data_IF_087029036677
#
_entry.id   IF_087029036677
#
_cell.length_a   1.000
_cell.length_b   1.000
_cell.length_c   1.000
_cell.angle_alpha   90.00
_cell.angle_beta   90.00
_cell.angle_gamma   90.00
#
_symmetry.space_group_name_H-M   'P 1'
#
loop_
_entity.id
_entity.type
_entity.pdbx_description
1 polymer ?
#
# COMPACT_ATOMS: atom_id res chain seq x y z
N UNK A 1 -31.82 2.36 -6.79
CA UNK A 1 -30.58 1.66 -6.48
C UNK A 1 -31.43 0.18 -6.18
N UNK A 2 -30.83 -1.01 -7.00
CA UNK A 2 -31.24 -2.37 -7.16
C UNK A 2 -30.92 -2.98 -5.51
N UNK A 3 -31.85 -3.60 -4.77
CA UNK A 3 -31.76 -4.30 -3.59
C UNK A 3 -30.56 -4.86 -3.43
N UNK A 4 -30.16 -5.71 -4.55
CA UNK A 4 -28.67 -6.71 -4.49
C UNK A 4 -27.61 -5.80 -4.47
N UNK A 5 -27.38 -5.01 -4.97
CA UNK A 5 -25.88 -3.73 -4.92
C UNK A 5 -26.16 -2.98 -3.28
N UNK A 6 -27.09 -2.98 -3.29
CA UNK A 6 -27.13 -2.17 -1.65
C UNK A 6 -26.97 -3.32 -0.77
N UNK A 7 -27.39 -4.63 -0.73
CA UNK A 7 -26.82 -6.03 0.39
C UNK A 7 -25.18 -6.15 0.01
N UNK A 8 -24.93 -6.02 -1.71
CA UNK A 8 -23.20 -5.96 -1.95
C UNK A 8 -22.56 -5.35 -1.18
N UNK A 9 -22.71 -4.00 -1.14
CA UNK A 9 -22.51 -2.94 -0.96
C UNK A 9 -22.15 -3.20 1.21
N UNK A 10 -23.19 -3.24 1.86
CA UNK A 10 -23.14 -3.05 3.03
C UNK A 10 -22.12 -4.35 3.37
N UNK A 11 -22.39 -5.95 3.24
CA UNK A 11 -21.54 -6.75 3.09
C UNK A 11 -19.90 -6.21 3.28
N UNK A 12 -19.77 -5.45 2.20
CA UNK A 12 -18.25 -5.16 2.23
C UNK A 12 -17.82 -4.14 2.92
N UNK A 13 -18.45 -3.20 3.60
CA UNK A 13 -18.64 -2.45 4.56
C UNK A 13 -18.52 -2.98 5.82
N UNK A 14 -19.37 -4.16 6.10
CA UNK A 14 -19.26 -5.23 7.11
C UNK A 14 -18.08 -5.27 7.56
N UNK A 15 -17.19 -6.39 6.48
CA UNK A 15 -16.43 -7.04 6.56
C UNK A 15 -15.10 -5.77 6.80
N UNK A 16 -15.25 -4.65 6.17
CA UNK A 16 -14.17 -3.96 6.69
C UNK A 16 -14.15 -2.81 7.68
N UNK A 17 -15.49 -2.73 8.19
CA UNK A 17 -15.86 -1.76 8.98
C UNK A 17 -16.46 -2.28 10.21
N UNK A 18 -16.64 -3.61 10.34
CA UNK A 18 -17.42 -4.32 11.71
C UNK A 18 -19.11 -3.96 11.43
N UNK A 19 -19.46 -4.27 11.51
CA UNK A 19 -21.30 -4.73 11.59
C UNK A 19 -21.91 -3.44 11.92
N UNK A 20 -21.24 -2.15 13.04
CA UNK A 20 -21.88 -1.32 13.39
C UNK A 20 -21.65 0.11 13.07
N UNK A 21 -20.89 -0.02 11.33
CA UNK A 21 -20.48 1.66 10.81
C UNK A 21 -21.13 1.57 9.77
N UNK A 22 -22.47 0.84 9.08
CA UNK A 22 -22.66 1.07 7.95
C UNK A 22 -23.84 2.33 8.43
N UNK A 23 -24.42 2.60 9.70
CA UNK A 23 -25.00 3.94 9.65
C UNK A 23 -24.38 5.28 9.72
N UNK A 24 -22.89 4.96 9.80
CA UNK A 24 -22.01 6.35 10.25
C UNK A 24 -21.54 6.39 8.34
N UNK A 25 -21.07 4.70 7.63
CA UNK A 25 -20.84 5.72 6.44
C UNK A 25 -21.80 5.97 5.31
N UNK A 26 -23.17 5.96 5.81
CA UNK A 26 -24.35 6.45 4.96
C UNK A 26 -24.31 8.18 5.58
N UNK A 27 -24.27 7.94 6.91
CA UNK A 27 -24.04 9.58 7.79
C UNK A 27 -22.89 10.46 6.52
N UNK A 28 -21.51 9.51 6.27
CA UNK A 28 -20.41 10.33 5.68
C UNK A 28 -20.84 10.48 4.14
N UNK A 29 -21.93 9.37 3.47
CA UNK A 29 -22.04 9.91 2.23
C UNK A 29 -22.99 11.06 1.78
N UNK A 30 -23.89 11.05 3.22
CA UNK A 30 -25.07 12.20 2.62
C UNK A 30 -24.88 13.17 2.74
N UNK A 31 -23.43 13.43 3.90
CA UNK A 31 -22.41 14.63 4.20
C UNK A 31 -21.72 15.25 3.09
N UNK A 32 -20.93 14.10 2.05
CA UNK A 32 -20.11 14.20 1.14
C UNK A 32 -21.24 14.53 -0.04
N UNK A 33 -21.95 14.29 -0.59
CA UNK A 33 -23.44 14.44 -1.17
C UNK A 33 -24.03 16.43 -1.09
N UNK A 34 -23.90 16.25 -0.07
CA UNK A 34 -24.07 18.33 0.65
C UNK A 34 -22.65 18.70 0.13
N UNK A 35 -21.35 18.25 0.45
CA UNK A 35 -20.37 18.93 0.50
C UNK A 35 -19.93 18.71 -1.04
N UNK A 36 -20.49 18.46 -2.13
CA UNK A 36 -20.36 17.98 -3.66
C UNK A 36 -21.16 19.10 -4.24
N UNK A 37 -22.43 19.36 -3.72
CA UNK A 37 -23.51 20.28 -4.61
C UNK A 37 -22.70 21.55 -3.77
N UNK A 38 -21.99 21.90 -2.78
CA UNK A 38 -21.72 23.42 -2.56
C UNK A 38 -19.92 23.39 -3.14
N UNK A 39 -19.43 22.63 -3.32
CA UNK A 39 -17.89 22.29 -4.30
C UNK A 39 -18.37 23.17 -5.84
N UNK A 40 -19.77 22.52 -6.07
CA UNK A 40 -19.97 23.04 -7.45
C UNK A 40 -20.38 24.47 -7.57
N UNK A 41 -21.28 24.73 -6.38
CA UNK A 41 -21.67 26.12 -6.30
C UNK A 41 -20.55 27.10 -5.88
N UNK A 42 -19.66 27.03 -4.59
CA UNK A 42 -18.60 27.55 -3.92
C UNK A 42 -18.10 27.94 -4.27
N UNK A 43 -17.26 26.73 -5.05
CA UNK A 43 -15.74 26.59 -5.76
C UNK A 43 -15.69 25.94 -6.92
N UNK A 44 -16.38 27.08 -8.03
CA UNK A 44 -16.70 26.75 -9.41
C UNK A 44 -15.47 25.97 -10.43
N UNK A 45 -14.42 26.54 -10.03
CA UNK A 45 -12.40 26.49 -10.57
C UNK A 45 -12.49 24.91 -10.07
N UNK A 46 -12.66 24.92 -8.70
CA UNK A 46 -12.05 23.29 -8.71
C UNK A 46 -13.00 22.10 -8.84
N UNK A 47 -14.10 22.63 -9.26
CA UNK A 47 -15.07 22.01 -9.77
C UNK A 47 -15.35 21.54 -11.47
N UNK A 48 -14.76 22.48 -11.93
CA UNK A 48 -14.23 22.24 -13.53
C UNK A 48 -12.92 21.76 -14.09
N UNK A 49 -11.87 21.91 -12.94
CA UNK A 49 -10.49 21.11 -12.71
C UNK A 49 -10.96 19.72 -12.53
N UNK A 50 -11.92 19.45 -11.73
CA UNK A 50 -12.50 17.82 -11.39
C UNK A 50 -12.92 17.39 -12.92
N UNK A 51 -14.08 17.91 -13.13
CA UNK A 51 -14.51 17.56 -14.40
C UNK A 51 -13.80 17.39 -15.95
N UNK A 52 -12.77 18.27 -15.70
CA UNK A 52 -11.85 18.23 -16.98
C UNK A 52 -10.39 17.19 -16.39
N UNK A 53 -10.59 16.65 -15.47
CA UNK A 53 -9.43 15.75 -14.71
C UNK A 53 -8.42 16.59 -14.80
N UNK A 54 -8.17 17.67 -14.58
CA UNK A 54 -6.76 18.16 -14.53
C UNK A 54 -6.33 18.18 -12.98
N UNK A 55 -7.39 17.64 -12.39
CA UNK A 55 -7.06 16.85 -10.98
C UNK A 55 -6.84 15.98 -10.62
N UNK A 56 -5.45 15.02 -10.44
CA UNK A 56 -6.21 13.80 -10.18
C UNK A 56 -7.17 13.00 -8.87
N UNK A 57 -7.90 12.40 -9.26
CA UNK A 57 -9.14 12.03 -8.10
C UNK A 57 -8.54 11.70 -6.95
N UNK A 58 -7.55 10.80 -7.10
CA UNK A 58 -6.79 10.41 -5.92
C UNK A 58 -6.49 11.50 -4.98
N UNK A 59 -5.65 12.91 -5.41
CA UNK A 59 -5.28 13.82 -4.80
C UNK A 59 -6.36 14.54 -4.09
N UNK A 60 -7.46 14.66 -4.72
CA UNK A 60 -8.99 15.12 -3.89
C UNK A 60 -9.45 14.89 -3.23
N UNK A 61 -9.20 12.97 -3.25
CA UNK A 61 -9.91 12.53 -1.95
C UNK A 61 -8.49 12.62 -0.53
N UNK A 62 -7.31 12.67 -0.69
CA UNK A 62 -6.33 12.52 -0.08
C UNK A 62 -6.84 13.95 0.91
N UNK A 63 -6.79 14.97 -0.21
CA UNK A 63 -7.11 16.34 0.47
C UNK A 63 -8.44 16.55 1.75
N UNK A 64 -9.01 15.20 1.42
CA UNK A 64 -10.79 15.28 1.88
C UNK A 64 -10.65 14.54 3.06
N UNK A 65 -9.76 14.92 4.40
CA UNK A 65 -10.15 14.49 5.66
C UNK A 65 -11.52 14.22 6.56
N UNK A 66 -12.65 15.28 6.11
CA UNK A 66 -13.59 15.44 6.74
C UNK A 66 -14.90 13.95 6.44
N UNK A 67 -14.14 13.00 5.87
CA UNK A 67 -15.36 11.91 5.66
C UNK A 67 -14.24 10.85 5.75
N UNK A 68 -14.00 10.29 6.61
CA UNK A 68 -12.83 9.36 6.84
C UNK A 68 -13.04 7.92 6.60
N UNK A 69 -14.38 7.44 6.75
CA UNK A 69 -15.33 6.12 6.25
C UNK A 69 -14.70 6.07 4.69
N UNK A 70 -15.39 7.41 4.14
CA UNK A 70 -15.52 7.66 2.85
C UNK A 70 -14.32 7.59 2.27
N UNK A 71 -13.46 7.94 2.09
CA UNK A 71 -12.09 8.44 2.01
C UNK A 71 -11.03 7.64 2.28
N UNK A 72 -11.36 6.52 2.99
CA UNK A 72 -10.47 5.15 2.86
C UNK A 72 -10.89 4.26 2.03
N UNK A 73 -12.64 4.23 1.88
CA UNK A 73 -12.76 2.89 0.78
C UNK A 73 -12.62 3.62 -0.91
N UNK A 74 -12.09 5.39 -1.15
CA UNK A 74 -12.36 6.22 -2.36
C UNK A 74 -10.83 5.61 -2.69
N UNK A 75 -10.04 6.32 -1.38
CA UNK A 75 -8.52 5.60 -1.46
C UNK A 75 -8.26 4.53 -2.06
N UNK A 76 -8.91 3.78 -1.53
CA UNK A 76 -8.29 2.14 -2.02
C UNK A 76 -9.08 2.26 -3.59
N UNK A 77 -10.25 2.35 -3.72
CA UNK A 77 -10.54 2.21 -5.08
C UNK A 77 -9.74 2.74 -6.23
N UNK A 78 -9.32 3.66 -6.01
CA UNK A 78 -8.52 4.54 -6.94
C UNK A 78 -7.26 4.43 -6.61
N UNK A 79 -6.89 3.45 -5.79
CA UNK A 79 -5.47 2.33 -6.28
C UNK A 79 -5.87 1.39 -6.87
N UNK A 80 -6.57 1.09 -6.78
CA UNK A 80 -7.12 -0.27 -7.71
C UNK A 80 -6.61 0.18 -8.98
N UNK A 81 -5.61 -1.42 -9.71
CA UNK A 81 -5.59 -1.19 -11.20
C UNK A 81 -6.75 -1.79 -11.91
N UNK A 82 -7.36 -0.57 -13.01
CA UNK A 82 -8.85 -0.86 -13.68
C UNK A 82 -8.34 -1.89 -14.73
N UNK A 83 -7.61 -2.30 -14.98
CA UNK A 83 -7.09 -3.45 -16.26
C UNK A 83 -5.95 -4.14 -15.30
N UNK A 84 -5.97 -5.82 -15.79
CA UNK A 84 -5.27 -6.51 -15.89
C UNK A 84 -4.01 -6.32 -16.68
N UNK A 85 -4.59 -5.34 -17.97
CA UNK A 85 -3.82 -5.14 -18.86
C UNK A 85 -2.28 -4.36 -18.02
N UNK A 86 -2.62 -3.92 -16.63
CA UNK A 86 -1.26 -3.19 -16.06
C UNK A 86 -0.38 -4.60 -15.64
N UNK A 87 -0.79 -5.45 -15.27
CA UNK A 87 0.07 -6.81 -15.12
C UNK A 87 0.35 -7.44 -16.55
N UNK A 88 0.09 -7.32 -17.33
CA UNK A 88 0.46 -7.49 -18.98
C UNK A 88 2.16 -6.94 -19.37
N UNK A 89 1.85 -5.43 -18.90
CA UNK A 89 3.58 -4.93 -18.62
C UNK A 89 4.56 -6.27 -17.99
N UNK A 90 4.16 -6.24 -16.52
CA UNK A 90 4.74 -7.27 -15.84
C UNK A 90 4.79 -8.56 -16.23
N UNK A 91 4.57 -9.08 -17.21
CA UNK A 91 4.67 -10.42 -18.23
C UNK A 91 5.57 -10.02 -19.31
N UNK A 92 5.41 -8.86 -20.13
CA UNK A 92 6.47 -8.38 -20.99
C UNK A 92 7.86 -8.08 -20.41
N UNK A 93 8.06 -7.84 -18.90
CA UNK A 93 9.22 -7.37 -18.50
C UNK A 93 9.63 -8.95 -17.90
N UNK A 94 8.83 -10.12 -17.80
CA UNK A 94 9.00 -11.47 -17.27
C UNK A 94 9.82 -11.70 -18.30
N UNK A 95 8.98 -11.54 -19.88
CA UNK A 95 9.00 -12.59 -21.13
C UNK A 95 10.64 -12.14 -21.63
N UNK A 96 11.13 -10.64 -21.34
CA UNK A 96 12.68 -9.98 -21.56
C UNK A 96 13.20 -10.40 -20.60
N UNK A 97 13.49 -10.64 -19.29
CA UNK A 97 14.21 -10.88 -18.28
C UNK A 97 14.72 -12.63 -18.82
N UNK A 98 13.18 -13.11 -18.88
CA UNK A 98 13.35 -14.56 -19.20
C UNK A 98 13.80 -15.39 -20.37
N UNK A 99 13.87 -14.20 -21.41
CA UNK A 99 14.29 -14.74 -22.75
C UNK A 99 15.49 -15.33 -22.92
N UNK A 100 15.31 -16.57 -23.70
CA UNK A 100 15.81 -18.01 -23.86
C UNK A 100 16.92 -18.01 -24.25
N UNK A 101 17.87 -16.82 -24.07
CA UNK A 101 19.52 -16.04 -24.28
C UNK A 101 20.71 -16.40 -23.40
N UNK A 102 20.03 -15.89 -21.57
CA UNK A 102 21.36 -15.61 -20.83
C UNK A 102 20.85 -16.05 -19.53
N UNK A 103 20.13 -16.27 -18.84
CA UNK A 103 19.86 -16.67 -17.54
C UNK A 103 19.33 -17.86 -16.74
N UNK A 104 20.03 -18.68 -16.38
CA UNK A 104 19.94 -19.91 -15.80
C UNK A 104 19.48 -19.98 -14.29
N UNK A 105 18.48 -18.55 -13.76
CA UNK A 105 18.14 -17.83 -12.52
C UNK A 105 16.90 -18.91 -12.20
N UNK A 106 17.20 -18.89 -11.01
CA UNK A 106 16.20 -19.80 -9.86
C UNK A 106 14.91 -19.08 -10.09
N UNK A 107 13.62 -19.89 -10.32
CA UNK A 107 11.99 -18.91 -10.21
C UNK A 107 12.11 -17.91 -9.19
N UNK A 108 12.26 -18.25 -7.98
CA UNK A 108 12.56 -16.96 -6.62
C UNK A 108 13.71 -15.72 -7.13
N UNK A 109 15.01 -16.03 -8.05
CA UNK A 109 15.49 -14.77 -8.33
C UNK A 109 14.70 -13.92 -9.31
N UNK A 110 14.04 -14.74 -10.40
CA UNK A 110 13.50 -13.66 -11.41
C UNK A 110 12.33 -13.07 -10.76
N UNK A 111 11.05 -13.85 -10.15
CA UNK A 111 10.38 -13.05 -9.63
C UNK A 111 11.01 -11.40 -8.83
N UNK A 112 12.35 -11.68 -7.81
CA UNK A 112 12.98 -10.35 -7.30
C UNK A 112 13.41 -9.51 -8.32
N UNK A 113 13.81 -10.37 -9.26
CA UNK A 113 14.22 -9.00 -10.76
C UNK A 113 13.30 -8.71 -11.52
N UNK A 114 11.77 -9.20 -11.32
CA UNK A 114 10.81 -8.49 -12.33
C UNK A 114 10.12 -7.54 -11.14
N UNK A 115 10.19 -7.70 -9.69
CA UNK A 115 9.73 -7.03 -9.06
C UNK A 115 10.80 -5.76 -8.88
N UNK A 116 11.72 -5.40 -8.49
CA UNK A 116 13.12 -4.94 -8.76
C UNK A 116 12.71 -3.98 -9.65
N UNK A 117 12.60 -4.56 -11.11
CA UNK A 117 12.78 -4.31 -12.53
C UNK A 117 11.37 -3.06 -12.66
N UNK A 118 10.23 -3.62 -12.10
CA UNK A 118 9.04 -2.87 -12.11
C UNK A 118 9.17 -1.61 -10.96
N UNK A 119 9.34 -1.78 -10.32
CA UNK A 119 8.90 -0.93 -9.43
C UNK A 119 10.56 0.23 -8.82
N UNK A 120 11.72 0.01 -9.30
CA UNK A 120 12.67 1.14 -9.30
C UNK A 120 12.42 2.09 -10.01
N UNK A 121 11.08 2.17 -10.73
CA UNK A 121 10.53 3.66 -11.26
C UNK A 121 9.77 4.34 -10.19
N UNK A 122 9.51 3.66 -9.23
CA UNK A 122 8.58 4.37 -8.37
C UNK A 122 9.49 4.55 -7.07
N UNK A 123 10.49 4.53 -7.15
CA UNK A 123 11.44 4.57 -5.62
C UNK A 123 12.39 6.03 -6.41
N UNK A 124 12.10 6.76 -5.62
CA UNK A 124 13.00 7.96 -5.82
C UNK A 124 14.10 8.11 -4.53
N UNK A 125 15.57 8.99 -4.87
CA UNK A 125 16.25 9.01 -4.06
C UNK A 125 16.15 9.39 -2.69
N UNK A 126 15.12 9.88 -2.35
CA UNK A 126 15.17 9.73 -0.95
C UNK A 126 14.55 8.47 -0.46
N UNK A 127 14.04 7.27 -1.30
CA UNK A 127 13.43 5.99 -0.68
C UNK A 127 14.16 5.56 -0.69
N UNK A 128 15.33 5.18 -1.16
CA UNK A 128 16.75 4.86 -1.65
C UNK A 128 17.98 5.03 0.04
N UNK A 129 18.00 6.50 0.11
CA UNK A 129 18.78 6.77 1.61
C UNK A 129 17.74 6.24 2.79
N UNK A 130 16.54 6.25 2.76
CA UNK A 130 15.91 5.82 3.68
C UNK A 130 16.35 4.50 3.98
N UNK A 131 15.89 3.49 2.97
CA UNK A 131 16.29 2.23 2.91
C UNK A 131 17.77 1.66 3.20
N UNK A 132 18.86 2.27 3.09
CA UNK A 132 20.34 2.64 3.28
C UNK A 132 19.93 2.81 5.10
N UNK A 133 19.77 4.09 5.45
CA UNK A 133 19.47 3.88 7.31
C UNK A 133 18.80 2.96 7.54
N UNK A 134 17.73 2.04 7.27
CA UNK A 134 16.93 1.40 8.02
C UNK A 134 18.32 -0.01 7.77
N UNK A 135 18.96 -0.21 6.57
CA UNK A 135 19.77 -1.36 6.54
C UNK A 135 21.10 -1.87 7.62
N UNK A 136 21.35 0.02 7.99
CA UNK A 136 22.66 0.31 9.06
C UNK A 136 21.86 0.06 10.90
N UNK A 137 20.59 0.27 10.19
CA UNK A 137 19.91 0.53 11.91
C UNK A 137 19.73 -1.36 12.31
N UNK A 138 19.58 -1.60 11.12
CA UNK A 138 18.91 -3.66 11.22
C UNK A 138 20.58 -4.04 11.31
N UNK A 139 21.76 -3.54 10.85
CA UNK A 139 22.78 -3.86 10.88
C UNK A 139 23.59 -3.78 12.90
N UNK A 140 23.26 -3.00 13.28
CA UNK A 140 24.01 -2.39 14.25
C UNK A 140 23.10 -3.12 15.44
N UNK A 141 21.49 -3.53 15.25
CA UNK A 141 21.02 -4.47 16.11
C UNK A 141 21.46 -6.35 16.31
N UNK A 142 21.49 -6.67 14.90
CA UNK A 142 22.18 -7.66 15.14
C UNK A 142 23.32 -7.98 15.50
N UNK A 143 24.50 -6.85 15.70
CA UNK A 143 25.76 -6.49 16.26
C UNK A 143 25.49 -6.24 17.36
N UNK A 144 24.24 -6.26 18.17
CA UNK A 144 23.98 -5.73 19.46
C UNK A 144 23.84 -7.12 20.27
N UNK A 145 23.05 -8.02 19.37
CA UNK A 145 22.27 -9.44 20.14
C UNK A 145 23.70 -10.13 19.91
N UNK A 146 24.76 -10.17 19.28
CA UNK A 146 25.96 -10.99 19.25
C UNK A 146 27.04 -10.33 20.12
N UNK A 147 26.59 -9.51 21.04
CA UNK A 147 27.85 -8.99 21.95
C UNK A 147 27.32 -9.48 23.39
N UNK A 148 25.40 -9.89 23.50
CA UNK A 148 25.00 -10.42 24.85
C UNK A 148 25.68 -12.03 24.98
N UNK A 149 25.74 -12.49 23.93
CA UNK A 149 26.22 -13.89 23.68
C UNK A 149 27.33 -14.24 24.32
N UNK A 150 28.37 -13.85 24.13
CA UNK A 150 29.65 -13.87 24.67
C UNK A 150 30.26 -13.32 26.22
N UNK A 151 29.03 -12.83 27.21
CA UNK A 151 29.86 -12.37 28.52
C UNK A 151 29.67 -13.60 29.51
N UNK A 152 28.22 -15.26 28.88
CA UNK A 152 28.07 -15.57 29.96
C UNK A 152 29.30 -16.88 30.09
N UNK A 153 30.05 -17.01 29.11
CA UNK A 153 31.53 -18.07 28.90
C UNK A 153 32.71 -18.05 29.95
N UNK A 154 32.22 -18.41 31.21
CA UNK A 154 33.29 -18.75 32.06
C UNK A 154 32.98 -18.71 33.89
N UNK A 155 32.13 -19.58 33.88
CA UNK A 155 32.03 -20.59 35.07
C UNK A 155 32.31 -21.69 34.89
N UNK A 156 33.44 -21.77 35.21
CA UNK A 156 34.07 -23.85 35.23
C UNK A 156 33.13 -23.97 36.26
N UNK A 157 32.26 -24.68 36.40
CA UNK A 157 31.86 -25.71 37.17
C UNK A 157 32.91 -27.10 37.62
N UNK A 158 33.38 -27.07 38.72
CA UNK A 158 34.38 -28.40 39.85
C UNK A 158 33.31 -29.43 39.75
N UNK A 159 33.25 -30.62 38.90
CA UNK A 159 32.96 -31.60 39.08
C UNK A 159 33.75 -32.27 40.62
N UNK A 160 32.75 -32.83 41.60
CA UNK A 160 33.34 -33.34 43.02
C UNK A 160 32.26 -34.79 42.55
N UNK A 161 33.01 -35.59 42.07
CA UNK A 161 32.66 -36.88 42.62
C UNK A 161 32.73 -37.98 44.02
N UNK A 162 31.53 -37.79 44.35
CA UNK A 162 31.70 -39.27 45.45
C UNK A 162 31.08 -40.66 45.19
#
# INVERSE_FOLDING_TARGET
MDSTVRNAVENVLEERHGKNTSDAVIEDLVAYFRHARELKTCQPRQWNLLCERKVPLFDFWCGLATFPLLQDVALQLFWCAASSAASERNFSAHAYIYSKLCNRLAPDRVEKLVHIFFNAKNICDEDIDRSSHLEDLLRECDEEETMDETEVGNRSEDYVYN
#
